data_IF_823428836038
#
_entry.id   IF_823428836038
#
_cell.length_a   1.000
_cell.length_b   1.000
_cell.length_c   1.000
_cell.angle_alpha   90.00
_cell.angle_beta   90.00
_cell.angle_gamma   90.00
#
_symmetry.space_group_name_H-M   'P 1'
#
loop_
_entity.id
_entity.type
_entity.pdbx_description
1 polymer ?
#
# COMPACT_ATOMS: atom_id res chain seq x y z
N UNK A 1 0.87 -3.04 -8.10
CA UNK A 1 1.32 -2.11 -6.87
C UNK A 1 0.03 -1.12 -6.75
N UNK A 2 -0.24 -0.26 -8.09
CA UNK A 2 -1.68 0.12 -7.92
C UNK A 2 -2.72 -0.19 -7.51
N UNK A 3 -3.00 -1.71 -7.76
CA UNK A 3 -4.18 -2.14 -7.53
C UNK A 3 -4.29 -2.65 -5.84
N UNK A 4 -3.36 -2.66 -5.33
CA UNK A 4 -3.18 -2.85 -3.33
C UNK A 4 -3.37 -1.06 -3.02
N UNK A 5 -3.08 -0.27 -3.85
CA UNK A 5 -3.62 1.05 -3.34
C UNK A 5 -4.44 1.59 -3.36
N UNK A 6 -5.63 0.90 -4.63
CA UNK A 6 -6.53 1.14 -4.94
C UNK A 6 -7.48 0.45 -3.54
N UNK A 7 -7.09 -0.46 -3.38
CA UNK A 7 -8.22 -1.13 -2.75
C UNK A 7 -8.26 -0.99 -1.19
N UNK A 8 -7.14 0.00 -1.08
CA UNK A 8 -6.68 0.29 0.24
C UNK A 8 -7.82 1.32 0.24
N UNK A 9 -7.60 2.94 -0.83
CA UNK A 9 -8.40 4.16 -1.24
C UNK A 9 -9.72 3.56 -1.18
N UNK A 10 -10.30 2.77 -1.94
CA UNK A 10 -11.77 2.18 -2.06
C UNK A 10 -11.94 1.55 -0.85
N UNK A 11 -11.27 1.63 0.70
CA UNK A 11 -11.85 0.29 1.68
C UNK A 11 -12.77 1.24 2.41
N UNK A 12 -13.86 0.51 2.80
CA UNK A 12 -15.14 0.75 2.89
C UNK A 12 -15.33 0.66 4.62
N UNK A 13 -15.42 -1.25 4.37
CA UNK A 13 -15.35 -2.02 5.38
C UNK A 13 -15.04 -3.16 5.14
N UNK A 14 -14.77 -3.83 5.69
CA UNK A 14 -14.44 -5.84 6.15
C UNK A 14 -14.43 -6.11 6.83
N UNK A 15 -14.77 -7.51 7.22
CA UNK A 15 -14.38 -8.33 8.67
C UNK A 15 -15.23 -9.65 8.05
N UNK A 16 -15.09 -10.51 8.91
CA UNK A 16 -15.63 -12.15 9.26
C UNK A 16 -16.08 -12.73 10.98
N UNK A 17 -17.50 -12.88 10.67
CA UNK A 17 -18.06 -13.08 11.84
C UNK A 17 -18.31 -11.04 12.67
N UNK A 18 -18.36 -11.37 13.97
CA UNK A 18 -18.39 -10.26 14.48
C UNK A 18 -16.65 -9.31 14.62
N UNK A 19 -16.14 -9.24 14.13
CA UNK A 19 -15.09 -8.78 13.60
C UNK A 19 -14.72 -7.75 12.17
N UNK A 20 -15.52 -6.70 12.57
CA UNK A 20 -16.05 -5.75 11.28
C UNK A 20 -15.08 -4.72 11.57
N UNK A 21 -14.27 -4.19 10.35
CA UNK A 21 -13.17 -2.92 10.52
C UNK A 21 -14.19 -2.23 9.78
N UNK A 22 -14.39 -0.85 10.26
CA UNK A 22 -14.85 0.10 9.39
C UNK A 22 -14.23 1.43 8.96
N UNK A 23 -13.98 2.08 8.05
CA UNK A 23 -12.98 3.43 7.45
C UNK A 23 -12.64 3.96 8.81
N UNK A 24 -14.00 4.45 9.42
CA UNK A 24 -14.05 5.55 10.46
C UNK A 24 -12.94 5.14 11.82
N UNK A 25 -12.90 3.84 11.98
CA UNK A 25 -11.74 3.31 13.16
C UNK A 25 -10.19 3.20 12.37
N UNK A 26 -10.13 3.60 11.34
CA UNK A 26 -8.57 3.49 10.24
C UNK A 26 -8.32 5.24 10.72
N UNK A 27 -6.79 5.49 11.49
CA UNK A 27 -6.30 6.58 11.09
C UNK A 27 -5.23 6.96 10.01
N UNK A 28 -4.76 5.93 9.59
CA UNK A 28 -3.67 5.77 8.60
C UNK A 28 -3.53 4.65 7.96
N UNK A 29 -3.32 5.01 6.78
CA UNK A 29 -3.44 3.69 6.20
C UNK A 29 -1.96 3.57 5.26
N UNK A 30 -1.30 2.26 5.35
CA UNK A 30 0.34 2.23 5.27
C UNK A 30 -0.24 0.81 4.16
N UNK A 31 1.16 1.15 3.50
CA UNK A 31 1.40 -0.64 2.34
C UNK A 31 3.01 -0.57 2.68
N UNK A 32 3.15 -1.87 3.11
CA UNK A 32 4.84 -2.17 3.05
C UNK A 32 4.81 -3.24 2.56
N UNK A 33 5.79 -3.11 1.18
CA UNK A 33 6.11 -3.47 0.19
C UNK A 33 7.87 -4.28 0.36
N UNK A 34 8.10 -5.37 0.33
CA UNK A 34 9.29 -5.79 0.69
C UNK A 34 10.05 -6.14 -1.20
N UNK A 35 10.93 -5.77 -1.33
CA UNK A 35 11.45 -6.28 -3.05
C UNK A 35 12.89 -6.75 -2.27
N UNK A 36 13.25 -7.58 -3.26
CA UNK A 36 14.45 -8.22 -3.75
C UNK A 36 16.23 -7.30 -3.77
N UNK A 37 17.12 -7.38 -3.02
CA UNK A 37 18.09 -6.24 -3.36
C UNK A 37 18.41 -6.80 -5.42
N UNK A 38 17.97 -7.68 -5.94
CA UNK A 38 18.06 -7.62 -7.34
C UNK A 38 17.22 -6.80 -8.18
N UNK A 39 16.25 -5.83 -7.36
CA UNK A 39 15.10 -5.48 -8.08
C UNK A 39 16.00 -4.63 -9.25
N UNK A 40 15.40 -4.16 -10.49
CA UNK A 40 16.01 -3.32 -11.72
C UNK A 40 15.61 -2.09 -11.56
N UNK A 41 16.00 -1.34 -11.65
CA UNK A 41 16.21 0.02 -12.23
C UNK A 41 14.45 0.44 -12.71
N UNK A 42 14.46 -0.17 -13.99
CA UNK A 42 12.84 0.08 -14.21
C UNK A 42 11.57 -0.68 -13.26
N UNK A 43 12.04 -1.72 -12.52
CA UNK A 43 11.26 -1.79 -11.57
C UNK A 43 11.08 -0.79 -10.65
N UNK A 44 12.12 -0.06 -9.64
CA UNK A 44 12.31 0.71 -8.89
C UNK A 44 11.78 2.05 -9.43
N UNK A 45 11.56 2.37 -10.62
CA UNK A 45 10.99 3.46 -11.45
C UNK A 45 9.44 3.33 -10.95
N UNK A 46 8.77 1.71 -11.53
CA UNK A 46 7.53 1.09 -11.01
C UNK A 46 7.17 1.69 -9.98
N UNK A 47 7.95 1.29 -8.34
CA UNK A 47 7.88 1.38 -7.14
C UNK A 47 7.69 3.22 -7.07
N UNK A 48 8.59 3.62 -7.77
CA UNK A 48 8.90 5.32 -7.01
C UNK A 48 7.33 5.68 -7.61
N UNK A 49 6.52 5.43 -9.14
CA UNK A 49 5.33 6.19 -9.44
C UNK A 49 4.25 5.15 -8.27
N UNK A 50 4.28 3.86 -7.68
CA UNK A 50 3.99 3.61 -6.70
C UNK A 50 3.64 4.19 -5.28
N UNK A 51 4.90 4.70 -5.05
CA UNK A 51 4.76 5.56 -3.39
C UNK A 51 4.14 7.02 -3.87
N UNK A 52 4.60 7.61 -5.14
CA UNK A 52 4.04 8.91 -5.35
C UNK A 52 2.61 8.30 -5.62
N UNK A 53 1.77 7.67 -5.95
CA UNK A 53 0.64 7.82 -6.05
C UNK A 53 -0.17 7.30 -5.23
N UNK A 54 0.19 6.52 -4.26
CA UNK A 54 -0.33 6.28 -2.70
C UNK A 54 -0.19 7.21 -1.56
N UNK A 55 1.26 8.42 -2.37
CA UNK A 55 1.14 9.88 -1.41
C UNK A 55 -0.50 10.48 -1.77
N UNK A 56 -0.41 10.97 -3.27
CA UNK A 56 -1.51 11.47 -3.29
C UNK A 56 -2.80 11.37 -3.19
N UNK A 57 -2.91 10.18 -2.46
CA UNK A 57 -4.44 9.19 -2.22
C UNK A 57 -3.83 8.86 -0.86
N UNK A 58 -3.34 9.90 0.45
CA UNK A 58 -3.06 9.71 1.53
C UNK A 58 -2.88 7.90 2.04
N UNK A 59 -1.92 7.54 1.03
CA UNK A 59 -1.65 5.84 1.24
C UNK A 59 -0.17 6.01 1.57
N UNK A 60 0.53 5.72 2.70
CA UNK A 60 1.94 5.98 2.98
C UNK A 60 2.96 4.20 2.13
N UNK A 61 3.41 4.68 1.86
CA UNK A 61 3.91 3.65 0.84
C UNK A 61 5.61 2.89 1.38
N UNK A 62 5.83 2.22 1.89
CA UNK A 62 7.35 1.94 2.66
C UNK A 62 7.96 0.98 1.92
N UNK A 63 8.94 0.63 1.43
CA UNK A 63 9.76 -0.16 0.55
C UNK A 63 11.16 -0.73 1.75
N UNK A 64 10.84 -1.81 1.71
CA UNK A 64 11.74 -2.48 2.79
C UNK A 64 13.06 -3.19 1.84
N UNK A 65 13.89 -3.27 1.36
CA UNK A 65 14.76 -3.98 0.36
C UNK A 65 15.18 -5.15 1.23
N UNK A 66 15.10 -6.99 1.00
CA UNK A 66 15.30 -7.64 1.58
C UNK A 66 15.92 -8.57 0.45
N UNK A 67 17.20 -8.99 1.75
CA UNK A 67 18.63 -9.54 0.62
C UNK A 67 18.66 -10.96 0.29
#
# INVERSE_FOLDING_TARGET
>A
MKGNIDVIVNFKEAGKGEDIIKLNMISQREVRIAVPKTTTPDQWEQINRAIVYGADKNVNVKITVVK
#
